data_IF_548224409413
#
_entry.id   IF_548224409413
#
_cell.length_a   1.000
_cell.length_b   1.000
_cell.length_c   1.000
_cell.angle_alpha   90.00
_cell.angle_beta   90.00
_cell.angle_gamma   90.00
#
_symmetry.space_group_name_H-M   'P 1'
#
loop_
_entity.id
_entity.type
_entity.pdbx_description
1 polymer ?
#
# COMPACT_ATOMS: atom_id res chain seq x y z
N UNK A 1 -5.10 6.03 13.01
CA UNK A 1 -6.75 5.55 12.41
C UNK A 1 -5.78 5.17 10.95
N UNK A 2 -5.40 3.81 10.18
CA UNK A 2 -4.98 3.72 9.03
C UNK A 2 -6.49 3.03 8.37
N UNK A 3 -7.15 3.76 7.48
CA UNK A 3 -7.99 3.73 6.61
C UNK A 3 -7.26 3.01 5.31
N UNK A 4 -7.05 2.29 5.30
CA UNK A 4 -6.88 0.97 4.04
C UNK A 4 -8.47 1.18 3.12
N UNK A 5 -8.06 2.76 2.19
CA UNK A 5 -8.89 3.07 1.16
C UNK A 5 -8.64 1.91 -0.18
N UNK A 6 -9.52 1.34 -0.39
CA UNK A 6 -9.79 1.20 -1.84
C UNK A 6 -10.67 2.22 -2.36
N UNK A 7 -10.76 3.08 -3.45
CA UNK A 7 -11.11 4.37 -3.75
C UNK A 7 -11.71 4.16 -5.05
N UNK A 8 -13.17 3.37 -5.04
CA UNK A 8 -13.90 3.68 -6.23
C UNK A 8 -15.06 4.09 -5.20
N UNK A 9 -15.45 5.47 -5.95
CA UNK A 9 -16.49 6.03 -6.02
C UNK A 9 -17.70 6.03 -4.68
N UNK A 10 -17.80 6.98 -3.56
CA UNK A 10 -18.60 6.49 -2.53
C UNK A 10 -20.02 6.01 -2.39
N UNK A 11 -20.41 6.03 -3.58
CA UNK A 11 -22.00 5.41 -3.87
C UNK A 11 -22.08 3.69 -4.60
N UNK A 12 -20.66 3.51 -4.71
CA UNK A 12 -20.17 1.53 -4.58
C UNK A 12 -19.47 1.08 -3.69
N UNK A 13 -19.25 1.77 -2.57
CA UNK A 13 -18.27 0.66 -1.44
C UNK A 13 -19.29 -0.21 -1.16
N UNK A 14 -18.82 -1.41 -1.15
CA UNK A 14 -20.12 -2.54 -0.85
C UNK A 14 -19.45 -2.63 0.49
N UNK A 15 -18.04 -2.57 0.61
CA UNK A 15 -17.49 -3.30 1.97
C UNK A 15 -16.63 -2.19 2.86
N UNK A 16 -16.09 -1.71 3.88
CA UNK A 16 -15.47 -0.82 4.17
C UNK A 16 -14.73 -1.60 5.85
N UNK A 17 -13.31 -1.99 5.69
CA UNK A 17 -12.16 -2.43 6.85
C UNK A 17 -11.53 -2.00 7.88
N UNK A 18 -12.13 -1.83 8.80
CA UNK A 18 -11.45 -0.88 9.98
C UNK A 18 -10.49 -2.29 10.40
N UNK A 19 -9.12 -1.39 10.50
CA UNK A 19 -8.09 -2.05 11.21
C UNK A 19 -8.13 -0.78 12.81
N UNK A 20 -8.64 -1.48 14.08
CA UNK A 20 -9.09 -0.17 14.84
C UNK A 20 -7.85 -0.77 15.93
N UNK A 21 -7.10 0.70 16.42
CA UNK A 21 -6.25 1.02 16.95
C UNK A 21 -7.34 1.25 18.59
N UNK A 22 -6.77 0.57 19.32
CA UNK A 22 -8.18 0.48 20.71
C UNK A 22 -7.88 2.10 21.71
N UNK A 23 -7.66 3.22 20.73
CA UNK A 23 -7.97 4.35 21.21
C UNK A 23 -9.02 5.07 20.93
N UNK A 24 -9.64 4.80 19.73
CA UNK A 24 -10.92 5.71 18.88
C UNK A 24 -11.90 5.04 18.94
N UNK A 25 -13.14 5.47 19.80
CA UNK A 25 -14.79 5.03 19.32
C UNK A 25 -15.08 5.84 17.98
N UNK A 26 -15.55 5.17 17.04
CA UNK A 26 -15.87 5.39 16.07
C UNK A 26 -17.08 5.60 15.84
N UNK A 27 -18.33 5.81 14.81
CA UNK A 27 -19.46 5.85 14.34
C UNK A 27 -19.36 4.38 13.99
N UNK A 28 -20.42 3.39 13.82
CA UNK A 28 -20.31 2.12 13.12
C UNK A 28 -21.76 1.71 12.61
N UNK A 29 -21.22 1.35 11.32
CA UNK A 29 -22.25 1.08 10.09
C UNK A 29 -22.24 -0.71 10.34
N UNK A 30 -23.79 -1.10 10.79
CA UNK A 30 -23.70 -2.46 10.55
C UNK A 30 -24.06 -3.66 9.38
N UNK A 31 -24.06 -2.25 8.08
CA UNK A 31 -24.37 -2.88 6.88
C UNK A 31 -23.07 -3.16 6.31
N UNK A 32 -22.22 -2.22 6.16
CA UNK A 32 -20.85 -2.19 5.35
C UNK A 32 -19.72 -1.95 6.11
N UNK A 33 -19.71 -1.82 7.29
CA UNK A 33 -18.10 -1.99 8.18
C UNK A 33 -18.20 -3.60 8.75
N UNK A 34 -16.99 -3.75 8.83
CA UNK A 34 -16.27 -5.20 9.13
C UNK A 34 -15.07 -4.61 10.10
N UNK A 35 -14.91 -5.29 10.91
CA UNK A 35 -13.93 -5.61 12.07
C UNK A 35 -12.80 -6.09 11.26
N UNK A 36 -11.22 -5.60 11.14
CA UNK A 36 -9.74 -6.37 10.61
C UNK A 36 -10.06 -7.37 10.94
N UNK A 37 -9.87 -7.49 12.20
CA UNK A 37 -9.38 -8.22 12.95
C UNK A 37 -10.39 -9.82 13.76
N UNK A 38 -11.74 -9.59 13.09
CA UNK A 38 -12.65 -10.46 13.25
C UNK A 38 -12.72 -11.32 11.93
N UNK A 39 -12.36 -10.33 10.72
CA UNK A 39 -12.13 -11.08 9.03
C UNK A 39 -11.00 -11.92 9.05
N UNK A 40 -9.68 -11.64 9.96
CA UNK A 40 -8.63 -12.03 9.59
C UNK A 40 -8.57 -13.62 10.58
N UNK A 41 -9.11 -13.29 11.09
CA UNK A 41 -9.30 -14.64 12.20
C UNK A 41 -10.40 -16.06 11.56
N UNK A 42 -10.77 -15.29 10.56
CA UNK A 42 -11.44 -16.12 9.70
C UNK A 42 -10.88 -16.84 8.50
N UNK A 43 -9.94 -16.31 8.38
CA UNK A 43 -9.06 -16.51 6.89
C UNK A 43 -7.67 -17.70 7.25
N UNK A 44 -7.43 -18.43 6.33
CA UNK A 44 -6.38 -18.89 6.32
C UNK A 44 -4.86 -17.97 6.41
N UNK A 45 -3.99 -18.69 6.82
CA UNK A 45 -2.77 -17.92 6.86
C UNK A 45 -1.81 -18.04 5.32
N UNK A 46 -2.24 -18.87 4.58
CA UNK A 46 -1.92 -19.19 3.17
C UNK A 46 -2.76 -18.45 2.55
N UNK A 47 -2.65 -18.41 1.57
CA UNK A 47 -3.37 -17.63 0.20
C UNK A 47 -2.30 -18.01 -0.85
N UNK A 48 -2.90 -18.88 -2.17
CA UNK A 48 -2.02 -18.76 -3.11
C UNK A 48 -2.61 -17.32 -4.09
N UNK A 49 -0.59 -17.36 -4.86
CA UNK A 49 -0.65 -15.98 -5.29
C UNK A 49 -1.22 -16.05 -6.48
N UNK A 50 -2.55 -15.37 -7.16
CA UNK A 50 -3.09 -14.98 -8.02
C UNK A 50 -2.02 -14.59 -9.37
N UNK A 51 -2.00 -15.37 -10.67
CA UNK A 51 -1.12 -15.28 -11.68
C UNK A 51 -1.67 -13.92 -12.31
N UNK A 52 -0.88 -13.04 -12.85
CA UNK A 52 -1.20 -11.85 -13.44
C UNK A 52 -0.17 -11.60 -14.48
N UNK A 53 -0.35 -10.98 -15.49
CA UNK A 53 -0.45 -10.50 -16.95
C UNK A 53 0.92 -9.45 -16.53
N UNK A 54 1.73 -9.23 -17.03
CA UNK A 54 2.88 -7.79 -17.18
C UNK A 54 2.01 -6.65 -17.20
N UNK A 55 1.03 -6.29 -18.18
CA UNK A 55 0.16 -5.38 -17.93
C UNK A 55 -1.05 -5.32 -16.82
N UNK A 56 -1.30 -6.02 -16.18
CA UNK A 56 -2.43 -5.85 -15.32
C UNK A 56 -2.38 -4.46 -14.36
N UNK A 57 -3.45 -3.80 -13.98
CA UNK A 57 -3.52 -3.07 -13.10
C UNK A 57 -2.38 -3.17 -11.66
N UNK A 58 -1.63 -2.96 -11.16
CA UNK A 58 -1.10 -2.99 -9.98
C UNK A 58 -1.61 -2.16 -8.66
N UNK A 59 -1.44 -0.52 -9.02
CA UNK A 59 -2.28 0.23 -8.32
C UNK A 59 -2.37 1.47 -8.94
N UNK A 60 -3.53 2.20 -8.85
CA UNK A 60 -3.81 4.10 -8.89
C UNK A 60 -2.78 4.95 -7.71
N UNK A 61 -2.59 5.74 -7.69
CA UNK A 61 -1.82 6.74 -7.12
C UNK A 61 -2.57 8.41 -7.60
N UNK A 62 -3.69 8.60 -7.02
CA UNK A 62 -3.91 9.80 -6.95
C UNK A 62 -2.73 11.16 -6.50
N UNK A 63 -2.76 11.97 -7.43
CA UNK A 63 -2.04 12.88 -8.20
C UNK A 63 -2.54 14.39 -7.80
N UNK A 64 -2.19 15.48 -7.30
CA UNK A 64 -2.93 17.16 -7.16
C UNK A 64 -3.23 17.78 -8.63
N UNK A 65 -2.59 17.05 -9.49
CA UNK A 65 -2.99 17.57 -11.14
C UNK A 65 -2.89 19.07 -11.26
N UNK A 66 -2.25 19.28 -12.74
CA UNK A 66 -2.27 21.25 -12.74
C UNK A 66 -3.98 21.89 -13.05
N UNK A 67 -4.73 21.13 -13.19
CA UNK A 67 -5.94 21.16 -13.67
C UNK A 67 -7.24 21.28 -12.27
N UNK A 68 -6.25 21.23 -11.19
CA UNK A 68 -7.42 21.21 -9.63
C UNK A 68 -8.33 20.04 -9.58
N UNK A 69 -8.48 19.12 -10.77
CA UNK A 69 -8.54 17.96 -10.50
C UNK A 69 -7.62 16.67 -10.17
N UNK A 70 -8.23 15.87 -9.07
CA UNK A 70 -6.69 14.99 -8.82
C UNK A 70 -6.94 13.93 -9.94
N UNK A 71 -5.74 13.79 -10.71
CA UNK A 71 -5.59 12.62 -11.52
C UNK A 71 -4.67 11.37 -11.00
N UNK A 72 -5.42 10.34 -11.73
CA UNK A 72 -5.44 8.83 -10.91
C UNK A 72 -4.29 8.10 -11.95
N UNK A 73 -3.12 7.77 -11.17
CA UNK A 73 -1.64 7.70 -12.21
C UNK A 73 -2.23 6.37 -12.26
N UNK A 74 -2.40 5.14 -13.21
CA UNK A 74 -1.86 3.52 -13.06
C UNK A 74 -0.61 3.38 -12.95
N UNK A 75 -0.21 2.30 -12.49
CA UNK A 75 1.22 1.62 -12.53
C UNK A 75 0.63 0.35 -13.14
N UNK A 76 1.50 -0.32 -14.10
CA UNK A 76 1.00 -2.06 -14.25
C UNK A 76 2.10 -2.67 -13.60
N UNK A 77 2.55 -4.48 -13.30
CA UNK A 77 2.85 -5.39 -12.60
C UNK A 77 4.41 -5.00 -13.04
N UNK A 78 4.63 -5.90 -14.00
CA UNK A 78 5.82 -6.15 -14.36
C UNK A 78 6.86 -4.83 -14.39
N UNK A 79 6.55 -3.75 -15.38
CA UNK A 79 7.19 -2.84 -15.77
C UNK A 79 7.57 -1.96 -14.06
N UNK A 80 6.55 -1.90 -13.16
CA UNK A 80 6.97 -0.86 -12.36
C UNK A 80 7.40 -1.73 -11.36
N UNK A 81 7.19 -3.43 -10.58
CA UNK A 81 8.29 -3.77 -9.82
C UNK A 81 9.67 -4.27 -10.45
N UNK A 82 9.60 -4.24 -12.11
CA UNK A 82 11.14 -4.35 -12.24
C UNK A 82 12.20 -2.63 -12.26
N UNK A 83 11.13 -1.78 -12.41
CA UNK A 83 11.83 -0.37 -12.07
C UNK A 83 12.37 -0.06 -10.57
N UNK A 84 11.13 -0.24 -9.97
CA UNK A 84 11.22 0.33 -8.35
C UNK A 84 12.77 -0.79 -7.89
N UNK A 85 12.91 -2.29 -8.47
CA UNK A 85 13.33 -3.37 -7.99
C UNK A 85 15.32 -3.05 -8.37
N UNK A 86 14.96 -2.00 -9.82
CA UNK A 86 16.52 -1.63 -10.18
C UNK A 86 17.01 -0.91 -9.50
N UNK A 87 16.36 0.21 -9.36
CA UNK A 87 16.50 1.51 -9.10
C UNK A 87 17.00 1.49 -7.31
N UNK A 88 16.00 0.43 -6.74
CA UNK A 88 16.22 0.66 -5.29
C UNK A 88 18.03 -0.64 -5.14
N UNK A 89 18.11 -1.24 -5.96
CA UNK A 89 19.72 -2.02 -5.59
C UNK A 89 20.76 -1.30 -6.57
N UNK A 90 20.59 -0.42 -7.97
CA UNK A 90 21.54 0.48 -8.38
C UNK A 90 22.00 2.03 -7.97
N UNK A 91 20.60 2.80 -7.54
CA UNK A 91 20.55 4.00 -7.38
C UNK A 91 20.53 4.15 -5.45
N UNK A 92 20.36 3.16 -4.33
CA UNK A 92 20.72 3.94 -3.69
C UNK A 92 21.90 2.67 -2.83
N UNK A 93 22.51 1.69 -3.99
CA UNK A 93 24.17 1.00 -3.94
C UNK A 93 23.01 -0.13 -2.49
N UNK A 94 21.79 -0.30 -2.34
CA UNK A 94 21.71 -1.34 -1.04
C UNK A 94 22.28 -2.54 -1.37
N UNK A 95 23.31 -3.08 -0.34
CA UNK A 95 23.74 -4.24 0.37
C UNK A 95 22.89 -5.43 0.87
N UNK A 96 23.12 -6.71 1.59
CA UNK A 96 22.41 -7.12 1.90
C UNK A 96 22.71 -7.40 3.30
N UNK A 97 23.42 -6.54 3.52
CA UNK A 97 23.34 -6.04 5.32
C UNK A 97 22.94 -4.82 5.68
N UNK A 98 22.29 -3.99 4.76
CA UNK A 98 21.62 -2.83 5.30
C UNK A 98 20.66 -2.65 5.47
N UNK A 99 20.22 -1.84 6.63
CA UNK A 99 19.08 -1.20 7.12
C UNK A 99 18.42 -0.31 6.33
N UNK A 100 17.44 -0.54 5.28
CA UNK A 100 17.24 0.87 4.55
C UNK A 100 16.12 1.49 5.16
N UNK A 101 16.28 2.47 5.03
CA UNK A 101 15.32 3.84 5.84
C UNK A 101 15.09 4.85 4.54
N UNK A 102 13.22 4.87 4.36
CA UNK A 102 12.82 5.62 4.13
C UNK A 102 11.73 6.55 5.18
N UNK A 103 12.18 7.96 4.97
CA UNK A 103 10.85 8.87 6.22
C UNK A 103 9.89 9.57 5.14
N UNK A 104 9.29 8.66 3.49
CA UNK A 104 8.51 8.94 3.57
C UNK A 104 7.18 8.35 4.03
N UNK A 105 6.17 9.06 3.54
CA UNK A 105 4.80 8.70 3.60
C UNK A 105 4.45 7.38 3.18
N UNK A 106 3.49 6.09 3.00
CA UNK A 106 3.14 4.97 1.86
C UNK A 106 1.72 5.96 1.39
N UNK A 107 1.32 7.03 1.43
CA UNK A 107 0.25 7.85 0.45
C UNK A 107 0.72 8.22 -0.23
N UNK A 108 2.22 8.51 -0.64
CA UNK A 108 3.17 8.65 -1.57
C UNK A 108 3.51 8.28 -3.01
N UNK A 109 3.76 8.37 -4.02
CA UNK A 109 4.87 7.43 -4.88
C UNK A 109 6.25 7.05 -4.59
N UNK A 110 7.07 8.17 -3.52
CA UNK A 110 8.27 7.55 -2.75
C UNK A 110 7.86 6.56 -1.84
N UNK A 111 6.78 6.58 -1.24
CA UNK A 111 6.50 5.00 0.02
C UNK A 111 6.17 4.40 -0.90
N UNK A 112 5.77 4.17 -1.93
CA UNK A 112 5.14 2.77 -2.93
C UNK A 112 6.49 2.32 -3.44
N UNK A 113 7.16 3.26 -3.99
CA UNK A 113 8.38 2.24 -4.98
C UNK A 113 9.37 1.85 -3.45
N UNK A 114 9.72 2.83 -2.84
CA UNK A 114 10.77 3.00 -1.62
C UNK A 114 10.46 3.06 -0.27
N UNK A 115 9.47 2.42 0.44
CA UNK A 115 8.83 2.08 1.68
C UNK A 115 8.51 0.36 1.28
N UNK A 116 7.85 0.35 0.30
CA UNK A 116 7.01 -1.32 -0.14
C UNK A 116 8.12 -2.00 -0.92
N UNK A 117 7.55 -1.48 -2.41
CA UNK A 117 7.78 -2.74 -3.51
C UNK A 117 9.58 -2.43 -3.64
N UNK A 118 9.75 -1.64 -3.69
CA UNK A 118 11.79 -1.84 -4.34
C UNK A 118 12.50 -2.48 -3.11
N UNK A 119 12.76 -2.28 -1.83
CA UNK A 119 13.07 -2.99 -0.70
C UNK A 119 12.41 -4.35 -0.39
N UNK A 120 11.45 -4.52 -0.71
CA UNK A 120 10.61 -5.99 -0.42
C UNK A 120 11.06 -6.66 -1.60
N UNK A 121 11.02 -6.61 -2.85
CA UNK A 121 11.26 -6.95 -3.73
C UNK A 121 12.89 -7.40 -4.03
N UNK A 122 14.20 -6.67 -3.25
CA UNK A 122 14.96 -6.83 -3.09
C UNK A 122 15.78 -7.60 -1.62
N UNK A 123 14.43 -8.02 -0.90
CA UNK A 123 14.81 -8.92 0.40
C UNK A 123 15.03 -7.97 1.41
N UNK A 124 15.14 -6.55 1.36
CA UNK A 124 15.37 -5.20 2.08
C UNK A 124 14.96 -5.32 3.23
N UNK A 125 15.41 -5.38 4.44
CA UNK A 125 15.44 -4.89 5.69
C UNK A 125 15.27 -3.09 5.97
N UNK A 126 13.71 -3.29 6.55
CA UNK A 126 12.90 -1.47 6.37
C UNK A 126 12.81 -1.40 7.61
N UNK A 127 12.97 0.23 7.66
CA UNK A 127 12.20 0.81 8.77
C UNK A 127 11.01 1.30 8.65
N UNK A 128 10.22 0.80 9.01
CA UNK A 128 8.60 1.57 8.97
C UNK A 128 8.16 2.80 10.34
N UNK A 129 8.30 4.04 9.98
CA UNK A 129 7.74 4.73 11.17
C UNK A 129 6.86 4.91 11.15
N UNK A 130 5.70 5.19 12.15
CA UNK A 130 4.87 5.65 12.46
C UNK A 130 4.73 6.95 13.41
N UNK A 131 4.57 7.97 13.09
CA UNK A 131 4.38 9.22 14.22
C UNK A 131 3.33 9.23 15.26
N UNK A 132 3.69 8.82 16.60
CA UNK A 132 2.36 8.95 17.21
C UNK A 132 2.72 9.96 17.80
N UNK A 133 1.93 10.81 18.17
CA UNK A 133 1.58 11.86 18.93
C UNK A 133 0.85 11.88 19.96
#
# INVERSE_FOLDING_TARGET
>A
MVLLYSLVYFDYILTVMFLLFPVVQTPWDAVCDVCWEQVMAQVSEQCEPEWLDAEDPLFILYTSGSTGKPKGVLHTVAGYLLYTSLTFKYVFDHQPDDVYWCTADIGWITGHSYITYGPLANGATSVLVSRTN
#
